data_IF_866320167428
#
_entry.id   IF_866320167428
#
_cell.length_a   1.000
_cell.length_b   1.000
_cell.length_c   1.000
_cell.angle_alpha   90.00
_cell.angle_beta   90.00
_cell.angle_gamma   90.00
#
_symmetry.space_group_name_H-M   'P 1'
#
loop_
_entity.id
_entity.type
_entity.pdbx_description
1 polymer ?
#
# COMPACT_ATOMS: atom_id res chain seq x y z
N UNK A 1 -12.50 10.83 5.95
CA UNK A 1 -12.80 10.19 4.31
C UNK A 1 -14.33 11.34 3.52
N UNK A 2 -15.43 10.86 4.02
CA UNK A 2 -16.40 11.17 3.22
C UNK A 2 -16.32 12.51 3.11
N UNK A 3 -16.02 13.89 4.08
CA UNK A 3 -15.69 15.04 4.47
C UNK A 3 -14.86 15.69 3.30
N UNK A 4 -13.83 14.91 3.03
CA UNK A 4 -12.59 14.89 1.85
C UNK A 4 -13.47 14.39 0.69
N UNK A 5 -14.91 14.22 0.29
CA UNK A 5 -15.32 13.40 -1.38
C UNK A 5 -14.53 12.12 -1.53
N UNK A 6 -14.16 11.22 -0.65
CA UNK A 6 -13.48 10.16 -1.12
C UNK A 6 -14.48 8.99 -1.35
N UNK A 7 -14.32 8.35 -2.74
CA UNK A 7 -15.51 7.84 -3.68
C UNK A 7 -15.06 6.59 -2.42
N UNK A 8 -13.60 5.95 -2.49
CA UNK A 8 -13.56 4.66 -1.30
C UNK A 8 -12.12 5.44 -0.40
N UNK A 9 -12.12 3.90 0.20
CA UNK A 9 -11.17 4.02 1.02
C UNK A 9 -10.38 2.56 1.69
N UNK A 10 -9.46 2.60 1.95
CA UNK A 10 -8.96 1.32 2.03
C UNK A 10 -7.90 1.55 3.69
N UNK A 11 -8.49 0.66 4.21
CA UNK A 11 -7.61 0.91 5.78
C UNK A 11 -7.15 -0.93 6.05
N UNK A 12 -5.47 -0.32 6.01
CA UNK A 12 -4.38 -1.34 5.58
C UNK A 12 -3.69 -1.50 7.45
N UNK A 13 -4.67 -1.50 8.52
CA UNK A 13 -3.71 -1.72 9.64
C UNK A 13 -2.82 -3.23 9.56
N UNK A 14 -1.41 -2.87 10.59
CA UNK A 14 -0.31 -3.90 10.37
C UNK A 14 -0.92 -5.50 10.82
N UNK A 15 -0.76 -6.49 10.15
CA UNK A 15 -0.81 -7.90 10.18
C UNK A 15 0.26 -8.43 11.26
N UNK A 16 0.25 -9.29 11.73
CA UNK A 16 0.61 -10.05 13.34
C UNK A 16 2.43 -9.52 13.34
N UNK A 17 2.93 -9.79 12.03
CA UNK A 17 4.10 -10.16 11.69
C UNK A 17 4.86 -8.97 11.89
N UNK A 18 4.16 -7.72 11.71
CA UNK A 18 5.07 -6.41 11.63
C UNK A 18 5.71 -6.14 13.18
N UNK A 19 7.28 -5.55 13.05
CA UNK A 19 8.08 -5.07 13.96
C UNK A 19 7.54 -4.50 14.40
N UNK A 20 6.26 -3.56 14.59
CA UNK A 20 5.99 -2.71 15.56
C UNK A 20 4.83 -3.44 16.78
N UNK A 21 4.80 -2.40 17.84
CA UNK A 21 3.78 -2.77 18.82
C UNK A 21 1.98 -2.64 18.65
N UNK A 22 1.98 -1.83 17.62
CA UNK A 22 0.13 -2.68 17.06
C UNK A 22 -0.14 -2.81 16.08
N UNK A 23 -0.48 -4.43 16.47
CA UNK A 23 -0.48 -5.33 15.17
C UNK A 23 -2.13 -5.87 15.14
N UNK A 24 -2.52 -6.01 14.29
CA UNK A 24 -4.16 -7.02 14.50
C UNK A 24 -3.83 -8.29 14.69
N UNK A 25 -4.71 -8.86 16.07
CA UNK A 25 -4.73 -10.16 15.98
C UNK A 25 -5.94 -10.59 15.31
N UNK A 26 -6.25 -12.03 15.25
CA UNK A 26 -7.69 -12.45 14.54
C UNK A 26 -8.99 -11.79 15.08
N UNK A 27 -8.99 -11.88 16.32
CA UNK A 27 -10.38 -10.91 17.12
C UNK A 27 -10.20 -9.65 16.93
N UNK A 28 -9.07 -8.73 16.72
CA UNK A 28 -9.25 -7.23 16.28
C UNK A 28 -9.58 -7.31 14.37
N UNK A 29 -8.74 -8.07 13.57
CA UNK A 29 -9.54 -8.12 12.38
C UNK A 29 -10.61 -8.19 11.96
N UNK A 30 -11.28 -9.58 12.62
CA UNK A 30 -12.95 -9.96 11.86
C UNK A 30 -13.62 -8.42 12.95
N UNK A 31 -12.91 -7.77 14.35
CA UNK A 31 -13.71 -6.66 14.89
C UNK A 31 -13.58 -5.54 13.69
N UNK A 32 -12.51 -5.33 13.39
CA UNK A 32 -12.12 -4.28 12.13
C UNK A 32 -13.15 -4.48 11.08
N UNK A 33 -13.55 -5.35 10.70
CA UNK A 33 -14.75 -5.90 9.61
C UNK A 33 -16.07 -5.61 9.79
N UNK A 34 -16.30 -6.27 10.65
CA UNK A 34 -17.55 -5.69 11.38
C UNK A 34 -17.95 -4.19 11.29
N UNK A 35 -17.02 -3.58 11.79
CA UNK A 35 -16.94 -2.03 11.82
C UNK A 35 -17.18 -1.84 10.77
N UNK A 36 -16.42 -1.87 9.79
CA UNK A 36 -16.36 -1.42 8.50
C UNK A 36 -17.65 -1.83 7.78
N UNK A 37 -18.12 -3.01 8.20
CA UNK A 37 -19.51 -3.59 7.33
C UNK A 37 -20.77 -2.34 7.99
N UNK A 38 -20.33 -1.82 9.06
CA UNK A 38 -21.49 -1.33 9.80
C UNK A 38 -21.51 0.23 9.85
N UNK A 39 -20.37 0.92 8.85
CA UNK A 39 -20.44 1.91 8.22
C UNK A 39 -20.79 2.05 7.17
N UNK A 40 -20.57 0.65 6.00
CA UNK A 40 -20.93 0.81 4.83
C UNK A 40 -22.69 0.70 4.42
N UNK A 41 -23.24 0.57 5.67
CA UNK A 41 -24.53 0.25 5.90
C UNK A 41 -25.25 1.37 6.12
N UNK A 42 -24.27 2.52 6.56
CA UNK A 42 -25.15 2.96 7.19
C UNK A 42 -25.10 4.74 5.80
N UNK A 43 -26.41 5.02 5.39
CA UNK A 43 -26.65 5.64 4.60
C UNK A 43 -26.54 7.09 4.72
N UNK A 44 -26.29 7.42 5.84
CA UNK A 44 -25.72 8.80 5.94
C UNK A 44 -24.03 8.78 5.16
N UNK A 45 -23.12 8.18 5.33
CA UNK A 45 -21.99 7.49 4.84
C UNK A 45 -21.96 7.60 3.19
N UNK A 46 -21.42 8.32 2.47
CA UNK A 46 -20.85 7.81 0.79
C UNK A 46 -19.43 7.50 -0.13
N UNK A 47 -18.73 7.57 1.64
CA UNK A 47 -17.78 7.20 1.21
C UNK A 47 -17.47 4.99 1.28
N UNK A 48 -17.11 4.26 0.23
CA UNK A 48 -17.07 3.02 0.71
C UNK A 48 -15.69 2.82 1.18
N UNK A 49 -15.79 2.20 2.69
CA UNK A 49 -14.54 1.11 3.28
C UNK A 49 -14.64 0.00 2.57
N UNK A 50 -13.05 -0.10 2.63
CA UNK A 50 -12.72 -1.45 2.22
C UNK A 50 -11.69 -1.88 3.52
N UNK A 51 -11.29 -3.29 3.47
CA UNK A 51 -10.69 -3.91 4.40
C UNK A 51 -9.51 -4.27 3.73
N UNK A 52 -8.63 -3.84 4.09
CA UNK A 52 -7.27 -4.60 3.07
C UNK A 52 -6.38 -4.74 4.84
N UNK A 53 -4.82 -5.21 4.89
CA UNK A 53 -4.12 -5.70 5.41
C UNK A 53 -2.31 -5.24 4.97
N UNK A 54 -2.00 -4.48 5.90
CA UNK A 54 -0.65 -4.10 5.73
C UNK A 54 0.37 -4.96 6.04
N UNK A 55 1.22 -6.37 5.52
CA UNK A 55 1.57 -7.24 6.27
C UNK A 55 3.18 -7.00 6.03
N UNK A 56 3.99 -7.22 6.79
CA UNK A 56 5.46 -7.46 6.58
C UNK A 56 5.68 -8.55 5.71
N UNK A 57 6.66 -8.10 4.98
CA UNK A 57 7.62 -9.00 3.78
C UNK A 57 8.52 -9.90 4.69
N UNK A 58 8.70 -11.17 4.94
CA UNK A 58 9.26 -12.10 5.89
C UNK A 58 10.30 -13.08 5.10
N UNK A 59 11.14 -13.42 5.84
CA UNK A 59 11.96 -14.87 5.11
C UNK A 59 10.98 -15.41 4.55
N UNK A 60 9.54 -15.72 4.56
CA UNK A 60 9.29 -17.23 4.04
C UNK A 60 7.79 -16.69 2.83
N UNK A 61 7.64 -15.05 2.61
CA UNK A 61 6.70 -14.91 2.09
C UNK A 61 6.59 -13.64 3.02
N UNK A 62 4.90 -13.46 3.15
CA UNK A 62 4.06 -12.59 3.84
C UNK A 62 4.25 -12.99 5.54
N UNK A 63 3.57 -12.35 6.09
CA UNK A 63 3.69 -12.37 7.72
C UNK A 63 2.32 -12.01 7.96
N UNK A 64 0.65 -12.85 7.03
CA UNK A 64 -0.14 -12.66 7.78
C UNK A 64 -0.87 -14.12 7.25
N UNK A 65 -1.82 -14.46 7.81
CA UNK A 65 -2.81 -16.27 7.66
C UNK A 65 -3.08 -15.72 6.21
N UNK A 66 -3.09 -16.81 5.50
CA UNK A 66 -4.02 -17.36 4.34
C UNK A 66 -4.98 -16.97 4.03
N UNK A 67 -6.01 -17.22 5.25
CA UNK A 67 -7.22 -16.68 5.02
C UNK A 67 -7.56 -15.63 5.46
N UNK A 68 -6.91 -14.87 5.53
CA UNK A 68 -6.96 -12.92 5.68
C UNK A 68 -6.68 -12.34 4.86
N UNK A 69 -5.76 -13.03 3.72
CA UNK A 69 -5.35 -13.00 2.57
C UNK A 69 -6.77 -12.38 1.59
N UNK A 70 -6.92 -14.05 1.72
CA UNK A 70 -8.45 -14.39 1.01
C UNK A 70 -9.58 -13.66 1.16
N UNK A 71 -9.38 -13.08 2.61
CA UNK A 71 -10.86 -12.34 2.52
C UNK A 71 -10.35 -10.78 2.98
N UNK A 72 -9.66 -10.31 2.38
CA UNK A 72 -9.04 -8.90 2.44
C UNK A 72 -9.67 -8.43 0.91
N UNK A 73 -10.01 -7.17 1.02
CA UNK A 73 -10.26 -6.73 -0.72
C UNK A 73 -8.92 -6.37 -1.19
N UNK A 74 -7.64 -6.37 -0.85
CA UNK A 74 -6.03 -5.50 -1.21
C UNK A 74 -4.80 -6.14 0.26
N UNK A 75 -4.38 -7.49 -0.20
CA UNK A 75 -3.07 -6.86 0.52
C UNK A 75 -1.96 -6.36 0.41
N UNK A 76 -1.20 -5.30 0.76
CA UNK A 76 -0.61 -4.37 1.04
C UNK A 76 0.63 -4.79 1.66
N UNK A 77 1.98 -5.34 1.03
CA UNK A 77 3.18 -5.37 1.11
C UNK A 77 4.35 -4.78 1.77
N UNK A 78 4.86 -4.06 2.76
CA UNK A 78 6.14 -3.42 3.56
C UNK A 78 7.12 -4.44 4.18
N UNK A 79 8.08 -4.05 3.77
CA UNK A 79 9.55 -4.18 4.72
C UNK A 79 9.97 -3.18 5.58
N UNK A 80 9.61 -3.59 6.36
CA UNK A 80 9.86 -2.99 7.73
C UNK A 80 11.24 -3.55 8.49
N UNK A 81 11.54 -4.84 8.41
CA UNK A 81 12.88 -4.78 8.69
C UNK A 81 13.68 -4.94 7.75
N UNK A 82 15.18 -4.73 8.42
CA UNK A 82 16.31 -4.65 7.16
C UNK A 82 16.98 -5.55 7.23
N UNK A 83 16.93 -6.71 6.77
CA UNK A 83 17.45 -8.26 6.45
C UNK A 83 18.59 -7.25 5.79
N UNK A 84 19.43 -8.71 5.56
CA UNK A 84 20.80 -8.83 4.71
C UNK A 84 20.60 -8.55 2.92
N UNK A 85 19.55 -9.38 2.75
CA UNK A 85 19.06 -9.54 1.45
C UNK A 85 17.69 -9.15 0.97
N UNK A 86 17.80 -7.38 1.15
CA UNK A 86 16.49 -7.18 0.77
C UNK A 86 15.25 -7.16 -0.44
N UNK A 87 16.53 -7.40 -1.39
CA UNK A 87 16.33 -7.03 -2.98
C UNK A 87 15.47 -8.63 -3.14
N UNK A 88 16.01 -9.96 -2.47
CA UNK A 88 15.79 -11.04 -2.73
C UNK A 88 14.23 -10.90 -1.86
N UNK A 89 14.47 -10.56 -1.28
CA UNK A 89 13.64 -11.27 -0.39
C UNK A 89 12.02 -10.13 -0.45
N UNK A 90 12.40 -9.15 -1.38
CA UNK A 90 10.85 -8.11 -1.80
C UNK A 90 10.57 -8.80 -3.14
N UNK A 91 11.53 -9.02 -3.74
CA UNK A 91 11.13 -9.67 -5.40
C UNK A 91 10.72 -11.05 -5.20
N UNK A 92 10.84 -12.04 -4.22
CA UNK A 92 10.56 -13.48 -3.81
C UNK A 92 8.75 -13.18 -3.28
N UNK A 93 8.92 -12.10 -2.29
CA UNK A 93 7.52 -11.95 -1.97
C UNK A 93 6.25 -11.55 -3.17
N UNK A 94 6.73 -10.27 -3.98
CA UNK A 94 5.57 -10.14 -5.11
C UNK A 94 5.84 -11.41 -5.82
N UNK A 95 6.63 -12.55 -6.64
CA UNK A 95 6.53 -13.61 -7.46
C UNK A 95 5.47 -14.77 -6.80
N UNK A 96 5.30 -15.41 -5.08
CA UNK A 96 5.26 -16.20 -4.69
C UNK A 96 4.24 -15.65 -3.37
N UNK A 97 3.41 -14.75 -3.24
CA UNK A 97 2.82 -14.30 -2.29
C UNK A 97 1.33 -13.59 -2.78
N UNK A 98 0.37 -13.24 -2.18
CA UNK A 98 -0.89 -12.91 -3.08
C UNK A 98 -0.37 -10.89 -2.56
N UNK A 99 0.45 -10.18 -3.05
CA UNK A 99 0.61 -8.98 -2.97
C UNK A 99 -0.23 -8.15 -4.19
N UNK A 100 -0.95 -6.97 -3.61
CA UNK A 100 -1.32 -5.95 -4.66
C UNK A 100 -0.45 -5.14 -4.80
N UNK A 101 -0.29 -4.13 -3.43
CA UNK A 101 0.50 -3.28 -3.58
C UNK A 101 1.61 -3.55 -2.49
N UNK A 102 2.90 -2.92 -3.57
CA UNK A 102 4.25 -2.92 -2.33
C UNK A 102 4.23 -1.19 -1.45
N UNK A 103 4.25 -1.41 -0.50
CA UNK A 103 4.49 -0.44 0.19
C UNK A 103 5.74 0.06 0.59
N UNK A 104 5.23 1.85 0.50
CA UNK A 104 6.81 2.44 0.76
C UNK A 104 8.12 1.55 0.15
N UNK A 105 8.44 1.47 -1.11
CA UNK A 105 9.63 0.47 -1.91
C UNK A 105 10.92 0.72 -0.93
N UNK A 106 11.61 2.04 -1.15
CA UNK A 106 12.71 2.24 -0.76
C UNK A 106 12.75 2.18 0.62
N UNK A 107 12.10 2.30 1.64
CA UNK A 107 11.33 1.67 3.06
C UNK A 107 12.46 2.72 3.82
N UNK A 108 12.59 4.47 3.36
CA UNK A 108 13.50 5.69 4.08
C UNK A 108 12.52 6.20 5.13
N UNK A 109 13.15 6.65 5.81
CA UNK A 109 12.78 7.51 6.91
C UNK A 109 12.76 9.00 6.68
N UNK A 110 12.86 9.88 6.42
CA UNK A 110 13.62 11.18 5.73
C UNK A 110 14.12 11.92 6.95
N UNK A 111 15.21 12.43 7.26
CA UNK A 111 16.08 12.47 8.10
C UNK A 111 16.56 11.54 9.44
N UNK A 112 15.79 10.49 9.17
CA UNK A 112 15.96 9.26 10.20
C UNK A 112 16.02 8.12 10.03
N UNK A 113 16.22 7.70 8.94
CA UNK A 113 16.54 6.45 8.21
C UNK A 113 16.77 6.65 6.76
N UNK A 114 18.11 6.46 6.23
CA UNK A 114 18.29 6.20 5.13
C UNK A 114 17.90 4.91 4.02
N UNK A 115 17.10 5.28 3.17
CA UNK A 115 16.77 3.80 1.97
C UNK A 115 17.21 2.55 2.46
N UNK A 116 16.02 1.61 1.95
CA UNK A 116 16.97 0.23 2.18
C UNK A 116 18.30 -0.11 0.98
N UNK A 117 19.40 -0.82 1.57
CA UNK A 117 20.04 -1.17 0.57
C UNK A 117 19.59 -2.12 -0.62
N UNK A 118 18.81 -1.70 -1.37
CA UNK A 118 17.98 -2.76 -1.92
C UNK A 118 18.03 -2.07 -3.99
N UNK A 119 18.11 -3.41 -4.64
CA UNK A 119 18.12 -2.67 -6.29
C UNK A 119 16.70 -2.27 -6.43
N UNK A 120 16.41 -1.03 -6.47
CA UNK A 120 15.27 -0.73 -6.54
C UNK A 120 14.48 -0.93 -7.89
N UNK A 121 15.53 -0.82 -9.06
CA UNK A 121 14.94 -0.44 -10.67
C UNK A 121 14.79 -2.87 -10.74
N UNK A 122 15.27 -3.45 -10.04
CA UNK A 122 14.94 -4.84 -10.41
C UNK A 122 13.84 -5.55 -9.04
N UNK A 123 13.17 -4.37 -7.81
CA UNK A 123 12.32 -4.79 -7.30
C UNK A 123 10.62 -4.29 -8.31
N UNK A 124 11.52 -3.21 -9.18
CA UNK A 124 10.26 -2.44 -10.05
C UNK A 124 9.69 -2.57 -10.80
N UNK A 125 10.91 -3.73 -11.40
CA UNK A 125 10.57 -4.75 -12.88
C UNK A 125 9.92 -5.44 -12.53
N UNK A 126 10.09 -6.09 -10.86
CA UNK A 126 9.54 -7.49 -10.97
C UNK A 126 8.14 -7.12 -10.63
N UNK A 127 7.78 -6.34 -10.13
CA UNK A 127 6.27 -5.55 -9.30
C UNK A 127 5.45 -5.36 -11.18
N UNK A 128 5.87 -4.98 -12.35
CA UNK A 128 5.40 -4.47 -13.63
C UNK A 128 5.37 -6.16 -14.22
N UNK A 129 6.16 -7.19 -13.65
CA UNK A 129 6.42 -8.62 -14.56
C UNK A 129 4.72 -9.45 -13.81
N UNK A 130 4.78 -8.90 -12.52
CA UNK A 130 3.87 -9.63 -11.49
C UNK A 130 2.29 -8.92 -11.40
N UNK A 131 2.24 -7.86 -11.88
CA UNK A 131 0.92 -6.64 -11.93
C UNK A 131 0.79 -6.49 -10.46
N UNK A 132 1.71 -5.76 -9.59
CA UNK A 132 1.89 -5.35 -8.55
C UNK A 132 1.97 -4.08 -8.30
N UNK A 133 1.42 -3.23 -8.12
CA UNK A 133 1.02 -1.71 -7.92
C UNK A 133 2.54 -1.25 -7.17
N UNK A 134 2.57 -0.29 -7.49
CA UNK A 134 3.66 0.65 -6.18
C UNK A 134 3.74 1.48 -5.25
N UNK A 135 3.58 1.61 -4.12
CA UNK A 135 3.46 2.73 -3.36
C UNK A 135 4.33 4.45 -3.62
N UNK A 136 2.87 5.40 -3.73
CA UNK A 136 4.14 6.48 -3.48
C UNK A 136 3.03 7.04 -1.54
N UNK A 137 3.94 6.82 -1.30
CA UNK A 137 3.84 7.03 0.13
C UNK A 137 3.48 8.88 0.73
N UNK A 138 2.71 9.66 0.47
CA UNK A 138 2.86 10.62 1.08
C UNK A 138 2.82 11.25 2.63
N UNK A 139 3.43 10.56 3.41
CA UNK A 139 3.73 10.79 4.49
C UNK A 139 4.70 11.71 4.46
N UNK A 140 4.52 12.75 5.09
CA UNK A 140 6.04 14.19 4.91
C UNK A 140 7.29 13.29 5.53
N UNK A 141 7.14 12.48 6.33
CA UNK A 141 8.62 11.73 6.92
C UNK A 141 9.05 10.59 5.79
N UNK A 142 8.42 9.96 5.03
CA UNK A 142 8.77 8.50 3.81
C UNK A 142 8.89 9.68 2.56
N UNK A 143 7.67 10.32 1.86
CA UNK A 143 7.70 10.58 0.15
C UNK A 143 8.40 9.37 -0.79
N UNK A 144 7.71 8.33 -0.26
CA UNK A 144 8.21 7.18 -1.05
C UNK A 144 7.25 6.27 -1.83
N UNK A 145 7.69 6.23 -2.93
CA UNK A 145 8.88 6.66 -3.42
C UNK A 145 8.92 7.85 -3.83
N UNK A 146 10.36 7.88 -4.27
CA UNK A 146 10.32 9.52 -4.77
C UNK A 146 10.17 10.17 -6.37
N UNK A 147 10.31 10.88 -6.91
CA UNK A 147 9.30 11.29 -7.90
C UNK A 147 10.25 11.30 -8.99
N UNK A 148 11.57 10.81 -8.75
CA UNK A 148 13.06 10.16 -9.81
C UNK A 148 12.66 8.95 -10.22
N UNK A 149 12.47 7.83 -9.48
CA UNK A 149 12.09 6.50 -9.34
C UNK A 149 11.01 6.53 -9.78
N UNK A 150 9.64 7.38 -9.61
CA UNK A 150 8.54 7.45 -10.21
C UNK A 150 8.72 7.63 -11.70
N UNK A 151 9.52 8.83 -12.44
CA UNK A 151 9.83 9.15 -13.72
C UNK A 151 10.24 8.02 -14.08
N UNK A 152 11.09 7.22 -13.80
CA UNK A 152 12.04 6.15 -14.25
C UNK A 152 11.22 4.96 -14.96
N UNK A 153 10.10 4.81 -14.11
CA UNK A 153 9.00 3.81 -13.39
C UNK A 153 7.94 3.41 -14.10
N UNK A 154 7.45 4.60 -14.04
CA UNK A 154 5.91 4.66 -14.33
C UNK A 154 5.52 4.26 -15.45
N UNK A 155 6.03 4.22 -16.83
CA UNK A 155 5.57 3.14 -17.89
C UNK A 155 5.48 2.61 -18.08
N UNK A 156 5.76 1.67 -16.88
CA UNK A 156 5.88 -0.05 -16.72
C UNK A 156 5.16 -0.54 -15.99
N UNK A 157 4.78 0.38 -14.45
CA UNK A 157 4.47 -0.21 -13.21
C UNK A 157 3.33 0.85 -12.83
N UNK A 158 2.35 0.22 -12.43
CA UNK A 158 1.17 0.79 -12.04
C UNK A 158 1.41 1.67 -10.49
N UNK A 159 0.98 2.67 -10.06
CA UNK A 159 1.04 3.24 -8.93
C UNK A 159 0.10 3.48 -8.57
N UNK A 160 0.17 3.57 -6.51
CA UNK A 160 -0.89 3.70 -6.11
C UNK A 160 -0.60 5.30 -5.37
N UNK A 161 -1.33 5.83 -5.19
CA UNK A 161 -0.95 7.31 -3.92
C UNK A 161 -1.62 6.60 -2.92
N UNK A 162 -1.12 6.65 -1.46
CA UNK A 162 -1.39 6.55 0.06
C UNK A 162 -1.09 7.71 0.69
N UNK A 163 -1.67 7.89 1.26
CA UNK A 163 -0.88 8.86 2.83
C UNK A 163 -0.97 8.22 4.36
N UNK A 164 -0.65 6.87 3.82
CA UNK A 164 -0.17 6.03 5.61
C UNK A 164 -0.44 6.42 6.61
N UNK A 165 -2.19 6.99 6.44
CA UNK A 165 -2.68 7.68 7.67
C UNK A 165 -2.81 7.25 8.99
N UNK A 166 -2.61 7.34 10.18
CA UNK A 166 -2.34 7.19 11.11
C UNK A 166 -3.73 7.97 12.72
N UNK A 167 -3.98 8.78 11.35
CA UNK A 167 -5.21 9.80 12.20
C UNK A 167 -6.06 10.37 11.17
N UNK A 168 -7.19 10.32 11.50
CA UNK A 168 -7.99 11.53 10.29
C UNK A 168 -7.57 12.84 9.87
N UNK A 169 -6.52 13.58 10.67
CA UNK A 169 -5.81 14.66 9.70
C UNK A 169 -5.02 14.66 9.35
N UNK A 170 -4.39 12.80 8.67
CA UNK A 170 -3.12 13.07 7.96
C UNK A 170 -3.74 12.40 6.77
N UNK A 171 -4.87 12.26 6.69
CA UNK A 171 -5.40 12.18 5.02
C UNK A 171 -5.46 13.49 4.07
N UNK A 172 -5.26 14.38 5.18
CA UNK A 172 -4.82 15.47 4.34
C UNK A 172 -3.10 15.48 3.47
N UNK A 173 -2.65 14.52 3.78
CA UNK A 173 -1.28 14.66 3.29
C UNK A 173 -1.46 13.68 1.73
N UNK A 174 -2.42 13.08 1.72
CA UNK A 174 -3.12 12.79 -0.30
C UNK A 174 -2.02 14.20 -0.97
N UNK A 175 -2.10 15.40 -0.94
CA UNK A 175 -1.29 16.51 -1.72
C UNK A 175 0.09 16.20 -2.10
N UNK A 176 0.76 15.56 -0.83
CA UNK A 176 2.00 15.62 -1.08
C UNK A 176 2.42 14.12 -1.79
N UNK A 177 1.41 12.89 -1.75
CA UNK A 177 1.60 12.06 -2.73
C UNK A 177 1.14 12.67 -4.25
N UNK A 178 0.15 13.14 -4.34
CA UNK A 178 -0.38 13.90 -5.82
C UNK A 178 0.97 14.67 -6.08
N UNK A 179 1.63 15.39 -5.32
CA UNK A 179 2.95 15.84 -5.77
C UNK A 179 3.63 15.48 -6.40
N UNK A 180 4.19 14.14 -5.87
CA UNK A 180 5.31 13.55 -5.75
C UNK A 180 4.87 12.77 -7.05
N UNK A 181 3.94 12.32 -7.62
CA UNK A 181 3.21 11.44 -8.79
C UNK A 181 3.68 12.84 -10.12
N UNK A 182 3.20 13.49 -10.12
CA UNK A 182 3.18 14.76 -10.88
C UNK A 182 4.25 15.05 -10.89
N UNK A 183 5.97 15.38 -10.63
CA UNK A 183 6.98 15.09 -10.37
C UNK A 183 7.46 14.45 -11.27
N UNK A 184 6.79 13.10 -10.89
CA UNK A 184 7.52 11.92 -11.54
C UNK A 184 6.57 12.12 -12.95
N UNK A 185 5.85 12.66 -13.68
CA UNK A 185 5.48 12.96 -14.61
C UNK A 185 3.71 12.24 -15.29
N UNK A 186 3.69 11.26 -13.63
CA UNK A 186 2.36 10.74 -13.81
C UNK A 186 1.26 11.14 -14.32
N UNK A 187 -0.03 10.66 -14.86
CA UNK A 187 -1.43 11.22 -15.18
C UNK A 187 -2.12 10.53 -14.33
N UNK A 188 -3.16 11.02 -14.86
CA UNK A 188 -4.55 9.94 -13.63
C UNK A 188 -4.24 8.72 -14.45
N UNK A 189 -4.09 8.77 -15.71
CA UNK A 189 -4.39 7.15 -15.91
C UNK A 189 -3.20 6.06 -15.39
N UNK A 190 -1.97 7.09 -15.21
CA UNK A 190 -1.01 6.07 -13.86
C UNK A 190 -1.14 5.53 -13.16
N UNK A 191 -2.26 6.33 -12.40
CA UNK A 191 -2.38 5.73 -11.13
C UNK A 191 -3.72 5.23 -10.79
N UNK A 192 -3.63 3.90 -10.38
CA UNK A 192 -4.81 2.84 -9.95
C UNK A 192 -5.77 3.62 -9.22
N UNK A 193 -5.40 4.17 -7.74
CA UNK A 193 -6.77 5.19 -7.39
C UNK A 193 -7.34 6.10 -7.28
N UNK A 194 -7.13 6.57 -8.73
CA UNK A 194 -8.26 7.54 -9.52
C UNK A 194 -8.90 7.07 -10.15
N UNK A 195 -9.00 5.81 -10.10
CA UNK A 195 -10.25 5.07 -10.66
C UNK A 195 -11.31 4.72 -10.16
N UNK A 196 -12.68 3.96 -10.54
CA UNK A 196 -13.72 4.28 -9.94
C UNK A 196 -13.34 2.63 -9.13
N UNK A 197 -14.22 2.31 -8.24
CA UNK A 197 -14.14 1.20 -7.15
C UNK A 197 -14.01 0.06 -7.77
N UNK A 198 -15.02 -0.23 -9.02
CA UNK A 198 -14.83 -1.36 -9.59
C UNK A 198 -14.12 -1.47 -10.93
N UNK A 199 -13.79 -0.44 -11.53
CA UNK A 199 -12.43 -0.31 -12.19
C UNK A 199 -10.76 -0.78 -11.60
N UNK A 200 -10.62 -0.20 -10.34
CA UNK A 200 -10.07 -0.56 -9.33
C UNK A 200 -9.90 -2.09 -8.83
N UNK A 201 -11.08 -2.80 -8.06
CA UNK A 201 -11.36 -3.58 -8.27
C UNK A 201 -11.30 -5.14 -9.42
N UNK A 202 -11.01 -4.40 -10.55
CA UNK A 202 -11.20 -5.33 -11.94
C UNK A 202 -9.37 -4.96 -12.10
N UNK A 203 -8.58 -3.89 -11.90
CA UNK A 203 -7.37 -4.28 -12.27
C UNK A 203 -6.62 -4.85 -11.23
N UNK A 204 -6.86 -5.31 -9.95
CA UNK A 204 -6.71 -6.45 -9.02
C UNK A 204 -7.03 -7.81 -9.08
N UNK A 205 -8.36 -8.15 -10.02
CA UNK A 205 -8.86 -9.73 -10.40
C UNK A 205 -7.48 -10.53 -10.83
N UNK A 206 -6.97 -11.61 -10.28
CA UNK A 206 -6.07 -12.41 -10.62
C UNK A 206 -6.35 -13.91 -11.05
#
# INVERSE_FOLDING_TARGET
ADERALAYLLVTDHGPAAPIPSTLDADAFDAQRADIEAVNDDDAVSVTVLQGVETEITESGVGVPDDWCARCELVVAGLHSRPADPTERVVRALREAPVYVLAHPAGRLLVELDPLDLDLDAVLETAAEEGVAVEINAQPKRLDLDWQAVAAHRDAVDVVVSTDAHTTGELDFMHLGVSQARRGWCESADVLNTRSLDDLRAAFER
#
